data_IF_292510739560
#
_entry.id   IF_292510739560
#
_cell.length_a   1.000
_cell.length_b   1.000
_cell.length_c   1.000
_cell.angle_alpha   90.00
_cell.angle_beta   90.00
_cell.angle_gamma   90.00
#
_symmetry.space_group_name_H-M   'P 1'
#
loop_
_entity.id
_entity.type
_entity.pdbx_description
1 polymer ?
#
# COMPACT_ATOMS: atom_id res chain seq x y z
N UNK A 1 -12.18 -15.57 3.41
CA UNK A 1 -10.67 -14.57 3.80
C UNK A 1 -10.76 -13.30 2.66
N UNK A 2 -10.12 -12.28 3.19
CA UNK A 2 -10.86 -11.01 2.02
C UNK A 2 -9.25 -11.20 1.30
N UNK A 3 -9.67 -10.41 -0.36
CA UNK A 3 -8.59 -10.51 -0.92
C UNK A 3 -7.21 -9.95 -0.51
N UNK A 4 -7.42 -8.70 1.05
CA UNK A 4 -6.11 -8.19 1.20
C UNK A 4 -5.70 -9.20 2.32
N UNK A 5 -6.24 -10.30 3.00
CA UNK A 5 -5.33 -11.18 3.81
C UNK A 5 -4.49 -11.99 3.01
N UNK A 6 -4.87 -12.11 1.98
CA UNK A 6 -4.62 -13.21 0.71
C UNK A 6 -3.32 -12.37 0.47
N UNK A 7 -3.33 -11.09 0.15
CA UNK A 7 -1.91 -10.66 -0.98
C UNK A 7 -1.25 -10.46 0.44
N UNK A 8 -1.61 -10.29 1.68
CA UNK A 8 -0.74 -9.99 2.94
C UNK A 8 0.06 -11.23 3.21
N UNK A 9 -0.51 -12.29 2.97
CA UNK A 9 -0.13 -14.10 3.76
C UNK A 9 0.68 -14.27 2.11
N UNK A 10 0.59 -14.00 1.09
CA UNK A 10 0.99 -14.45 -0.27
C UNK A 10 2.42 -13.63 -0.20
N UNK A 11 2.58 -12.63 -0.09
CA UNK A 11 3.93 -11.29 0.69
C UNK A 11 4.51 -11.88 1.89
N UNK A 12 3.57 -12.03 2.86
CA UNK A 12 4.67 -12.75 3.93
C UNK A 12 5.97 -14.13 3.45
N UNK A 13 4.91 -15.28 2.77
CA UNK A 13 5.67 -15.96 2.05
C UNK A 13 7.09 -15.64 1.55
N UNK A 14 7.03 -14.82 0.46
CA UNK A 14 7.57 -14.60 -0.95
C UNK A 14 8.56 -13.24 -0.27
N UNK A 15 8.40 -12.85 1.42
CA UNK A 15 9.58 -12.31 1.68
C UNK A 15 10.45 -13.36 2.51
N UNK A 16 10.01 -13.74 3.18
CA UNK A 16 10.48 -15.11 3.83
C UNK A 16 11.49 -15.61 3.35
N UNK A 17 11.12 -15.93 1.94
CA UNK A 17 12.10 -16.67 0.71
C UNK A 17 13.02 -15.83 0.25
N UNK A 18 12.89 -14.52 0.74
CA UNK A 18 13.76 -13.65 -0.30
C UNK A 18 14.03 -13.54 -1.30
N UNK A 19 12.56 -13.52 -2.19
CA UNK A 19 11.84 -12.94 -3.26
C UNK A 19 11.84 -11.75 -3.12
N UNK A 20 12.37 -10.81 -4.43
CA UNK A 20 12.51 -9.94 -4.52
C UNK A 20 10.78 -8.82 -4.51
N UNK A 21 10.33 -8.16 -3.95
CA UNK A 21 9.53 -7.25 -3.85
C UNK A 21 8.80 -6.16 -4.79
N UNK A 22 8.66 -6.35 -5.98
CA UNK A 22 8.39 -4.65 -6.68
C UNK A 22 7.01 -4.44 -6.54
N UNK A 23 7.72 -2.88 -5.95
CA UNK A 23 6.54 -1.98 -5.55
C UNK A 23 5.14 -1.92 -6.57
N UNK A 24 3.89 -2.06 -6.30
CA UNK A 24 2.89 -2.43 -6.92
C UNK A 24 1.90 -1.88 -6.13
N UNK A 25 0.99 -1.93 -6.88
CA UNK A 25 -1.00 -1.48 -6.73
C UNK A 25 -2.07 -2.16 -6.96
N UNK A 26 -2.56 -2.77 -6.55
CA UNK A 26 -3.67 -3.89 -7.13
C UNK A 26 -4.96 -3.11 -6.82
N UNK A 27 -5.37 -2.57 -8.01
CA UNK A 27 -6.88 -2.34 -7.83
C UNK A 27 -7.83 -3.04 -7.53
N UNK A 28 -9.47 -2.80 -7.18
CA UNK A 28 -9.88 -4.06 -6.07
C UNK A 28 -11.30 -3.40 -6.93
N UNK A 29 -12.55 -4.33 -6.95
CA UNK A 29 -14.02 -4.24 -6.76
C UNK A 29 -14.84 -5.85 -6.78
N UNK A 30 -15.39 -5.68 -6.04
CA UNK A 30 -16.36 -6.82 -5.62
C UNK A 30 -15.30 -7.86 -4.73
N UNK A 31 -14.25 -7.72 -4.21
CA UNK A 31 -12.85 -8.34 -3.86
C UNK A 31 -12.46 -8.96 -4.44
N UNK A 32 -12.07 -8.69 -5.67
CA UNK A 32 -11.66 -9.31 -7.16
C UNK A 32 -10.38 -8.21 -7.79
N UNK A 33 -9.23 -8.34 -8.24
CA UNK A 33 -8.61 -7.93 -8.75
C UNK A 33 -8.48 -7.24 -10.35
N UNK A 34 -8.97 -6.26 -9.76
CA UNK A 34 -9.18 -5.74 -11.20
C UNK A 34 -8.15 -5.40 -12.52
N UNK A 35 -6.80 -5.14 -11.51
CA UNK A 35 -5.72 -5.14 -12.53
C UNK A 35 -4.52 -4.73 -11.42
N UNK A 36 -3.25 -4.72 -12.08
CA UNK A 36 -2.01 -4.58 -11.19
C UNK A 36 -1.38 -3.45 -12.32
N UNK A 37 -0.71 -2.74 -10.75
CA UNK A 37 0.22 -1.46 -11.48
C UNK A 37 1.55 -1.66 -11.12
N UNK A 38 2.58 -1.93 -11.09
CA UNK A 38 3.79 -1.51 -10.97
C UNK A 38 4.19 -0.48 -10.70
N UNK A 39 4.81 -0.10 -9.96
CA UNK A 39 5.58 1.21 -9.21
C UNK A 39 6.91 1.41 -9.50
N UNK A 40 7.42 2.10 -10.53
CA UNK A 40 8.80 2.94 -10.24
C UNK A 40 9.26 3.80 -9.77
N UNK A 41 10.03 3.15 -8.45
CA UNK A 41 10.26 4.26 -7.34
C UNK A 41 11.50 4.54 -8.18
N UNK A 42 11.50 5.76 -9.25
CA UNK A 42 12.84 5.93 -9.93
C UNK A 42 13.63 6.88 -8.54
N UNK A 43 12.77 7.79 -8.54
CA UNK A 43 13.19 9.44 -7.31
C UNK A 43 11.71 9.44 -6.72
N UNK A 44 12.36 10.74 -5.86
CA UNK A 44 11.19 11.33 -5.10
C UNK A 44 10.31 11.77 -6.39
N UNK A 45 10.70 12.15 -7.04
CA UNK A 45 9.38 13.52 -7.84
C UNK A 45 8.73 12.23 -8.44
N UNK A 46 9.68 11.45 -9.02
CA UNK A 46 8.39 10.46 -10.27
C UNK A 46 7.20 9.85 -8.67
N UNK A 47 8.00 9.32 -7.53
CA UNK A 47 7.08 9.08 -6.69
C UNK A 47 5.76 10.20 -5.89
N UNK A 48 5.85 11.32 -5.93
CA UNK A 48 5.17 12.03 -5.79
C UNK A 48 4.04 12.40 -7.11
N UNK A 49 4.49 12.04 -8.46
CA UNK A 49 3.46 12.63 -9.27
C UNK A 49 2.51 11.21 -9.00
N UNK A 50 3.23 9.93 -8.97
CA UNK A 50 2.66 8.36 -8.96
C UNK A 50 1.48 8.57 -8.39
N UNK A 51 1.68 8.78 -7.21
CA UNK A 51 0.71 9.18 -5.70
C UNK A 51 -0.44 10.19 -6.18
N UNK A 52 -0.02 11.70 -6.31
CA UNK A 52 -0.58 12.64 -6.40
C UNK A 52 -1.28 12.94 -7.58
N UNK A 53 -0.53 12.33 -8.85
CA UNK A 53 -1.88 12.53 -10.23
C UNK A 53 -1.95 10.89 -10.44
N UNK A 54 -1.15 10.07 -10.91
CA UNK A 54 -1.27 9.32 -12.05
C UNK A 54 -1.97 8.05 -11.03
N UNK A 55 -2.07 8.05 -9.94
CA UNK A 55 -2.60 6.52 -9.43
C UNK A 55 -4.30 7.33 -8.98
N UNK A 56 -4.79 8.87 -8.55
CA UNK A 56 -5.97 9.38 -8.69
C UNK A 56 -6.26 9.20 -9.55
N UNK A 57 -5.49 9.88 -11.14
CA UNK A 57 -6.20 9.28 -12.31
C UNK A 57 -7.04 8.16 -12.50
N UNK A 58 -6.11 7.18 -12.48
CA UNK A 58 -6.62 6.02 -12.61
C UNK A 58 -7.79 5.35 -11.49
N UNK A 59 -7.90 6.01 -10.77
CA UNK A 59 -8.73 5.64 -9.38
C UNK A 59 -10.30 6.70 -9.85
N UNK A 60 -10.20 7.39 -10.80
CA UNK A 60 -11.56 8.08 -11.15
C UNK A 60 -11.54 7.37 -12.42
N UNK A 61 -10.61 6.79 -13.53
CA UNK A 61 -10.93 6.19 -14.52
C UNK A 61 -11.74 4.73 -14.47
N UNK A 62 -11.27 4.18 -13.69
CA UNK A 62 -11.57 2.70 -13.16
C UNK A 62 -12.57 3.01 -11.90
N UNK A 63 -13.14 3.52 -11.21
CA UNK A 63 -13.56 3.73 -9.97
C UNK A 63 -13.57 2.19 -8.82
N UNK A 64 -12.21 1.90 -8.66
CA UNK A 64 -12.27 0.95 -7.77
C UNK A 64 -12.91 0.71 -6.48
N UNK A 65 -13.14 0.37 -5.77
CA UNK A 65 -13.89 -0.21 -4.28
C UNK A 65 -12.64 0.13 -3.40
N UNK A 66 -11.37 -0.38 -3.20
CA UNK A 66 -10.19 0.10 -2.65
C UNK A 66 -8.94 -0.31 -3.19
N UNK A 67 -7.94 0.28 -3.06
CA UNK A 67 -6.57 -0.27 -3.72
C UNK A 67 -5.65 -0.77 -2.57
N UNK A 68 -4.99 -1.71 -3.22
CA UNK A 68 -4.14 -2.27 -2.23
C UNK A 68 -2.53 -2.25 -2.50
N UNK A 69 -1.60 -1.70 -1.94
CA UNK A 69 -0.18 -1.20 -2.53
C UNK A 69 0.45 -2.58 -1.56
N UNK A 70 1.49 -2.52 -1.97
CA UNK A 70 2.66 -3.12 -1.74
C UNK A 70 3.80 -2.43 -1.83
N UNK A 71 4.54 -2.04 -0.38
CA UNK A 71 5.32 -1.00 -0.68
C UNK A 71 6.55 -1.96 -0.37
N UNK A 72 7.71 -2.53 -0.57
CA UNK A 72 8.98 -2.75 -0.20
C UNK A 72 9.90 -1.01 0.36
N UNK A 73 9.73 -1.61 1.53
CA UNK A 73 10.71 -0.75 2.38
C UNK A 73 11.98 -1.13 3.54
N UNK A 74 12.08 0.05 4.26
CA UNK A 74 13.13 0.00 5.17
C UNK A 74 12.74 0.33 6.74
N UNK A 75 12.33 -0.53 7.40
CA UNK A 75 12.36 0.64 8.89
C UNK A 75 13.36 1.16 9.67
N UNK A 76 13.19 1.63 10.31
CA UNK A 76 14.16 2.33 11.25
C UNK A 76 13.83 2.10 13.02
N UNK A 77 14.07 1.54 13.63
CA UNK A 77 13.66 0.98 14.71
C UNK A 77 14.42 1.74 15.58
N UNK A 78 14.61 2.49 16.57
CA UNK A 78 15.14 3.21 18.07
C UNK A 78 15.44 2.74 19.25
N UNK A 79 16.28 1.73 19.34
CA UNK A 79 16.57 1.02 20.74
C UNK A 79 17.77 1.31 21.17
N UNK A 80 17.06 2.30 22.22
CA UNK A 80 18.53 2.87 23.63
C UNK A 80 18.99 4.10 22.86
N UNK A 81 20.04 3.38 21.88
CA UNK A 81 21.07 4.12 21.24
C UNK A 81 21.52 3.79 19.93
N UNK A 82 21.03 2.89 19.53
CA UNK A 82 21.17 2.26 17.87
C UNK A 82 20.08 2.59 17.04
N UNK A 83 20.27 3.06 15.81
CA UNK A 83 19.40 2.50 14.44
C UNK A 83 19.33 0.85 14.34
N UNK A 84 18.23 0.47 14.60
CA UNK A 84 18.24 -1.12 13.80
C UNK A 84 17.60 -0.35 12.48
N UNK A 85 18.33 -1.15 11.05
CA UNK A 85 17.65 -1.19 10.25
C UNK A 85 17.01 -2.43 9.25
N UNK A 86 16.05 -2.34 9.49
CA UNK A 86 15.23 -3.39 8.72
C UNK A 86 14.52 -3.21 7.58
N UNK A 87 14.47 -4.70 6.61
CA UNK A 87 14.18 -4.64 5.37
C UNK A 87 12.16 -4.91 5.53
N UNK A 88 11.38 -4.14 5.47
CA UNK A 88 10.00 -4.65 5.72
C UNK A 88 8.86 -4.42 4.36
N UNK A 89 8.04 -5.24 4.33
CA UNK A 89 7.23 -4.90 3.27
C UNK A 89 5.99 -4.32 3.88
N UNK A 90 5.84 -3.04 3.25
CA UNK A 90 4.17 -2.56 3.92
C UNK A 90 3.00 -3.15 2.60
N UNK A 91 2.14 -3.49 3.40
CA UNK A 91 1.00 -3.85 2.49
C UNK A 91 -0.29 -2.84 3.32
N UNK A 92 -0.63 -1.96 2.45
CA UNK A 92 -1.91 -1.00 2.75
C UNK A 92 -2.95 -0.91 1.25
N UNK A 93 -4.12 -1.38 2.24
CA UNK A 93 -5.48 -1.17 1.71
C UNK A 93 -5.94 0.18 2.08
N UNK A 94 -6.27 0.98 0.60
CA UNK A 94 -6.96 2.44 0.66
C UNK A 94 -8.26 2.46 0.30
N UNK A 95 -8.87 2.35 0.82
CA UNK A 95 -10.47 2.87 0.32
C UNK A 95 -11.09 4.39 0.52
N UNK A 96 -12.59 4.42 0.35
CA UNK A 96 -13.22 5.84 0.58
C UNK A 96 -13.09 6.38 1.96
N UNK A 97 -12.76 5.44 3.21
CA UNK A 97 -13.17 5.31 4.47
C UNK A 97 -12.15 5.74 5.04
N UNK A 98 -10.79 4.91 5.49
CA UNK A 98 -10.11 4.60 5.93
C UNK A 98 -8.60 4.01 5.27
N UNK A 99 -7.37 3.53 5.82
CA UNK A 99 -6.18 3.62 5.11
C UNK A 99 -6.00 2.18 6.23
N UNK A 100 -5.89 0.83 6.07
CA UNK A 100 -5.45 -0.49 7.20
C UNK A 100 -4.07 -0.63 6.07
N UNK A 101 -3.54 -0.52 7.24
CA UNK A 101 -1.90 -0.99 7.18
C UNK A 101 -1.34 -2.13 7.69
N UNK A 102 -0.80 -2.97 7.02
CA UNK A 102 -0.08 -4.16 7.69
C UNK A 102 1.87 -3.98 7.38
N UNK A 103 2.22 -4.49 8.11
CA UNK A 103 3.57 -4.64 8.34
C UNK A 103 4.30 -6.18 8.18
N UNK A 104 4.83 -6.27 7.03
CA UNK A 104 5.48 -7.80 6.72
C UNK A 104 6.99 -7.41 7.38
N UNK A 105 7.50 -8.09 8.45
CA UNK A 105 8.86 -8.04 8.84
C UNK A 105 9.21 -9.77 8.56
N UNK A 106 10.77 -9.74 9.04
CA UNK A 106 10.93 -11.21 8.78
C UNK A 106 10.68 -12.20 9.95
N UNK A 107 9.68 -12.87 9.94
CA UNK A 107 8.87 -13.65 10.90
C UNK A 107 7.93 -12.96 11.56
N UNK A 108 7.27 -11.84 11.19
CA UNK A 108 6.49 -11.60 12.05
C UNK A 108 5.10 -10.38 11.37
N UNK A 109 4.23 -10.28 11.70
CA UNK A 109 2.88 -9.37 10.63
C UNK A 109 2.78 -8.16 11.82
N UNK A 110 3.15 -7.17 11.68
CA UNK A 110 2.47 -6.09 12.54
C UNK A 110 1.33 -5.33 12.04
N UNK A 111 0.36 -4.92 12.77
CA UNK A 111 -0.37 -4.26 12.24
C UNK A 111 -0.06 -2.85 13.22
N UNK A 112 0.42 -1.51 13.10
CA UNK A 112 0.23 -0.50 13.91
C UNK A 112 -0.79 0.09 14.05
N UNK A 113 -0.82 0.75 15.44
CA UNK A 113 -1.70 0.76 16.17
C UNK A 113 -2.61 2.29 15.79
N UNK A 114 -1.51 3.49 14.77
CA UNK A 114 -2.24 4.36 14.25
C UNK A 114 -1.82 5.03 13.30
N UNK A 115 -2.14 5.51 12.65
CA UNK A 115 -1.89 6.27 10.72
C UNK A 115 -0.75 6.85 10.50
N UNK A 116 0.79 6.75 11.17
CA UNK A 116 1.15 7.82 11.08
C UNK A 116 2.72 7.30 10.10
N UNK A 117 2.47 6.37 9.69
CA UNK A 117 4.23 5.54 8.95
C UNK A 117 3.60 6.11 7.40
N UNK A 118 2.78 6.38 6.80
CA UNK A 118 2.31 7.01 5.94
C UNK A 118 1.39 7.82 4.76
N UNK A 119 0.36 8.05 5.46
CA UNK A 119 -0.56 8.86 5.64
C UNK A 119 -0.77 9.89 4.47
N UNK A 120 0.91 10.79 4.35
CA UNK A 120 0.37 11.84 3.23
C UNK A 120 0.52 11.81 2.06
N UNK A 121 1.56 9.99 1.80
CA UNK A 121 1.61 9.49 0.73
C UNK A 121 0.38 9.36 -0.61
N UNK A 122 -0.87 8.55 0.55
CA UNK A 122 -1.60 7.63 0.39
C UNK A 122 -2.83 8.81 -0.04
N UNK A 123 -2.78 9.70 1.08
CA UNK A 123 -4.06 10.83 1.09
C UNK A 123 -4.17 11.37 -0.36
N UNK A 124 -4.06 11.82 -1.60
CA UNK A 124 -4.46 11.95 -2.91
C UNK A 124 -5.30 10.72 -3.53
N UNK A 125 -4.63 9.67 -3.09
CA UNK A 125 -5.18 8.34 -3.59
C UNK A 125 -6.57 7.94 -2.97
N UNK A 126 -6.65 8.57 -1.63
CA UNK A 126 -7.99 8.36 -0.61
C UNK A 126 -8.81 9.46 -1.06
N UNK A 127 -8.68 10.55 -1.33
CA UNK A 127 -9.18 11.51 -1.52
C UNK A 127 -9.88 11.47 -3.05
N UNK A 128 -9.12 10.83 -4.21
CA UNK A 128 -9.62 10.50 -5.29
C UNK A 128 -10.65 9.09 -5.19
N UNK A 129 -10.74 8.27 -4.51
CA UNK A 129 -11.41 7.04 -4.18
C UNK A 129 -12.70 7.71 -3.53
N UNK A 130 -12.89 8.89 -2.31
CA UNK A 130 -13.97 9.63 -1.94
C UNK A 130 -14.56 9.91 -3.34
N UNK A 131 -14.39 10.99 -3.80
CA UNK A 131 -14.80 11.55 -4.90
C UNK A 131 -15.32 10.58 -5.76
N UNK A 132 -14.42 9.15 -6.43
CA UNK A 132 -15.68 8.61 -7.01
C UNK A 132 -17.15 7.52 -6.00
N UNK A 133 -16.60 7.50 -4.90
CA UNK A 133 -17.66 6.82 -4.14
C UNK A 133 -19.08 8.51 -3.65
N UNK A 134 -18.50 9.08 -3.59
CA UNK A 134 -19.71 10.18 -3.92
C UNK A 134 -20.67 10.41 -5.20
N UNK A 135 -19.92 10.42 -5.72
CA UNK A 135 -20.23 10.30 -7.44
C UNK A 135 -21.76 9.05 -7.71
N UNK A 136 -21.23 8.14 -7.03
CA UNK A 136 -22.30 6.53 -6.84
C UNK A 136 -23.42 7.02 -5.80
N UNK A 137 -23.74 8.01 -4.78
CA UNK A 137 -24.71 7.61 -3.88
C UNK A 137 -25.75 9.44 -4.01
#
# INVERSE_FOLDING_TARGET
MSLFDQIVEINRKMFAEGNSHPAHVILVRDDEPLGLIVLPFIDSFIKQLIFGVVIPQIVRAHAPEACIFVLPSTMKEFVHDRVEVEDVVMVQEVDAIKIRTVIIKKGEIVEPEEENVQANLLEPVREAMKSVWEEII
#
